data_IF_753027427911
#
_entry.id   IF_753027427911
#
_cell.length_a   1.000
_cell.length_b   1.000
_cell.length_c   1.000
_cell.angle_alpha   90.00
_cell.angle_beta   90.00
_cell.angle_gamma   90.00
#
_symmetry.space_group_name_H-M   'P 1'
#
loop_
_entity.id
_entity.type
_entity.pdbx_description
1 polymer ?
#
# COMPACT_ATOMS: atom_id res chain seq x y z
N UNK A 1 -3.46 11.24 4.09
CA UNK A 1 -3.59 9.90 3.99
C UNK A 1 -5.01 9.25 5.53
N UNK A 2 -5.32 7.77 4.78
CA UNK A 2 -6.36 7.44 5.90
C UNK A 2 -5.31 6.41 6.68
N UNK A 3 -5.85 6.40 7.93
CA UNK A 3 -5.75 5.54 8.77
C UNK A 3 -6.00 3.98 8.49
N UNK A 4 -4.95 3.08 8.25
CA UNK A 4 -5.00 1.47 7.87
C UNK A 4 -6.07 1.03 9.11
N UNK A 5 -6.97 0.31 8.82
CA UNK A 5 -7.86 -0.23 10.18
C UNK A 5 -7.43 -1.35 10.62
N UNK A 6 -5.98 -2.03 10.12
CA UNK A 6 -5.44 -3.51 10.30
C UNK A 6 -6.21 -4.33 11.44
N UNK A 7 -7.57 -4.77 10.44
CA UNK A 7 -8.29 -5.47 11.52
C UNK A 7 -7.62 -6.88 11.54
N UNK A 8 -6.15 -7.31 11.38
CA UNK A 8 -5.79 -8.70 11.82
C UNK A 8 -4.78 -8.12 13.16
N UNK A 9 -4.91 -7.15 13.44
CA UNK A 9 -3.73 -6.78 14.43
C UNK A 9 -2.24 -6.22 13.74
N UNK A 10 -2.04 -7.27 13.60
CA UNK A 10 -0.18 -7.46 12.91
C UNK A 10 0.10 -6.44 11.90
N UNK A 11 -0.85 -5.98 10.81
CA UNK A 11 0.00 -5.12 10.07
C UNK A 11 0.95 -4.15 9.86
N UNK A 12 2.16 -4.48 9.13
CA UNK A 12 3.22 -3.33 8.71
C UNK A 12 2.99 -1.97 8.07
N UNK A 13 1.30 -1.83 7.59
CA UNK A 13 0.95 -0.61 7.24
C UNK A 13 0.28 -0.26 8.38
N UNK A 14 0.26 1.35 8.26
CA UNK A 14 0.01 1.97 9.21
C UNK A 14 -1.08 3.41 8.75
N UNK A 15 -0.97 3.58 7.38
CA UNK A 15 -2.10 4.52 6.69
C UNK A 15 -1.34 3.86 5.73
N UNK A 16 -3.17 4.32 4.49
CA UNK A 16 -2.77 4.34 3.13
C UNK A 16 -3.42 6.09 2.54
N UNK A 17 -3.16 6.26 0.73
CA UNK A 17 -3.84 7.35 0.41
C UNK A 17 -3.95 6.21 -0.94
N UNK A 18 -5.36 6.50 -1.57
CA UNK A 18 -6.27 6.16 -3.27
C UNK A 18 -6.14 7.10 -3.76
N UNK A 19 -5.62 6.77 -4.97
CA UNK A 19 -5.97 8.05 -6.04
C UNK A 19 -6.34 6.84 -7.54
N UNK A 20 -6.82 7.76 -8.38
CA UNK A 20 -6.81 6.51 -9.80
C UNK A 20 -6.57 5.22 -10.12
N UNK A 21 -5.06 5.87 -10.83
CA UNK A 21 -4.04 4.33 -10.91
C UNK A 21 -2.81 4.53 -9.97
N UNK A 22 -3.05 4.71 -8.67
CA UNK A 22 -2.14 4.67 -7.53
C UNK A 22 -2.23 4.60 -6.17
N UNK A 23 -1.54 4.29 -4.86
CA UNK A 23 -1.71 3.98 -3.70
C UNK A 23 -0.08 4.52 -3.28
N UNK A 24 -0.55 5.43 -2.36
CA UNK A 24 0.44 5.75 -1.31
C UNK A 24 0.36 5.07 0.30
N UNK A 25 1.01 4.05 0.40
CA UNK A 25 1.17 2.74 1.69
C UNK A 25 2.47 3.41 2.61
N UNK A 26 2.24 4.10 4.31
CA UNK A 26 2.79 4.66 5.14
C UNK A 26 2.89 3.38 5.61
N UNK A 27 4.34 2.89 5.77
CA UNK A 27 4.66 1.63 6.94
C UNK A 27 5.05 2.03 8.37
N UNK A 28 4.88 1.11 9.24
CA UNK A 28 5.32 1.55 10.46
C UNK A 28 6.62 2.40 10.70
N UNK A 29 7.55 1.95 9.87
CA UNK A 29 8.77 2.57 10.12
C UNK A 29 9.12 3.56 9.53
N UNK A 30 7.96 4.55 9.28
CA UNK A 30 7.51 5.96 8.94
C UNK A 30 7.83 6.06 7.89
N UNK A 31 8.25 5.50 6.60
CA UNK A 31 8.37 5.77 5.02
C UNK A 31 7.06 5.42 4.28
N UNK A 32 6.83 6.06 3.24
CA UNK A 32 5.80 6.26 2.39
C UNK A 32 5.96 5.66 1.14
N UNK A 33 5.71 4.55 0.95
CA UNK A 33 5.87 3.84 -0.40
C UNK A 33 4.68 4.43 -1.68
N UNK A 34 5.16 5.00 -2.40
CA UNK A 34 3.87 5.21 -3.86
C UNK A 34 4.12 3.98 -4.85
N UNK A 35 2.66 3.41 -5.29
CA UNK A 35 2.99 2.55 -6.31
C UNK A 35 1.67 2.83 -7.56
N UNK A 36 2.01 2.57 -8.81
CA UNK A 36 1.32 3.47 -9.88
C UNK A 36 1.26 2.20 -10.48
N UNK A 37 -0.09 2.55 -11.68
CA UNK A 37 -0.31 1.67 -12.34
C UNK A 37 1.04 1.32 -13.24
N UNK A 38 2.05 1.96 -13.70
CA UNK A 38 3.23 2.21 -14.28
C UNK A 38 4.05 1.18 -13.89
N UNK A 39 4.20 1.41 -12.38
CA UNK A 39 5.42 0.72 -11.73
C UNK A 39 4.53 -0.90 -10.74
N UNK A 40 3.70 -0.97 -10.81
CA UNK A 40 3.46 -2.29 -9.90
C UNK A 40 2.68 -3.00 -11.01
N UNK A 41 1.98 -2.27 -12.07
CA UNK A 41 0.72 -2.92 -13.40
C UNK A 41 -0.63 -2.61 -12.33
N UNK A 42 -1.76 -2.15 -13.34
CA UNK A 42 -2.70 -1.78 -12.89
C UNK A 42 -3.48 -2.46 -11.84
N UNK A 43 -3.40 -4.15 -12.05
CA UNK A 43 -4.37 -5.07 -11.61
C UNK A 43 -3.65 -5.13 -9.79
N UNK A 44 -2.54 -4.90 -9.85
CA UNK A 44 -1.73 -4.95 -8.79
C UNK A 44 -2.25 -3.87 -7.77
N UNK A 45 -2.47 -2.51 -8.22
CA UNK A 45 -2.52 -1.07 -7.32
C UNK A 45 -4.10 -1.55 -7.13
N UNK A 46 -4.93 -2.21 -8.38
CA UNK A 46 -6.41 -2.46 -7.82
C UNK A 46 -6.33 -3.50 -6.73
N UNK A 47 -5.68 -4.00 -6.32
CA UNK A 47 -5.69 -5.27 -5.37
C UNK A 47 -5.21 -4.57 -4.08
N UNK A 48 -4.56 -3.40 -4.15
CA UNK A 48 -3.82 -3.15 -2.97
C UNK A 48 -4.96 -2.53 -2.55
N UNK A 49 -5.82 -1.64 -3.61
CA UNK A 49 -7.15 -0.48 -2.93
C UNK A 49 -7.87 -1.43 -2.70
N UNK A 50 -8.20 -2.41 -2.95
CA UNK A 50 -9.28 -2.94 -2.53
C UNK A 50 -8.63 -3.92 -0.83
N UNK A 51 -7.39 -4.27 -0.84
CA UNK A 51 -6.99 -4.42 0.69
C UNK A 51 -7.33 -3.45 1.20
N UNK A 52 -6.88 -2.08 1.05
CA UNK A 52 -6.52 -1.38 1.94
C UNK A 52 -7.77 -0.55 2.54
N UNK A 53 -8.67 -0.55 1.93
CA UNK A 53 -9.82 -0.51 1.99
C UNK A 53 -11.22 -1.57 2.83
N UNK A 54 -10.65 -2.59 2.47
CA UNK A 54 -10.71 -3.58 3.37
C UNK A 54 -10.11 -3.63 4.97
N UNK A 55 -9.42 -3.43 5.29
CA UNK A 55 -8.06 -3.31 5.98
C UNK A 55 -7.42 -3.96 6.33
N UNK A 56 -7.35 -5.44 5.93
CA UNK A 56 -6.24 -6.33 6.16
C UNK A 56 -5.89 -6.86 4.69
N UNK A 57 -4.68 -7.61 4.74
CA UNK A 57 -3.67 -8.00 3.91
C UNK A 57 -3.00 -7.33 3.27
N UNK A 58 -3.86 -6.33 2.77
CA UNK A 58 -2.41 -5.42 2.42
C UNK A 58 -1.12 -5.36 2.66
N UNK A 59 -0.42 -5.62 4.03
CA UNK A 59 1.07 -5.18 3.94
C UNK A 59 1.79 -6.76 3.62
N UNK A 60 1.07 -7.88 3.71
CA UNK A 60 1.44 -9.23 3.36
C UNK A 60 1.22 -9.48 1.58
N UNK A 61 0.67 -8.90 0.86
CA UNK A 61 0.14 -8.52 -0.44
C UNK A 61 1.11 -8.27 -1.22
N UNK A 62 1.65 -6.55 -0.59
CA UNK A 62 3.03 -5.91 -0.94
C UNK A 62 4.16 -7.01 -0.46
N UNK A 63 4.53 -7.42 0.11
CA UNK A 63 5.92 -8.21 0.36
C UNK A 63 5.58 -9.54 -0.04
N UNK A 64 4.69 -10.55 -0.70
CA UNK A 64 4.78 -11.40 -1.09
C UNK A 64 4.56 -11.16 -3.10
N UNK A 65 3.54 -10.25 -3.13
CA UNK A 65 3.38 -9.68 -4.45
C UNK A 65 4.08 -8.81 -5.00
N UNK A 66 3.75 -7.51 -4.72
CA UNK A 66 4.52 -6.01 -5.27
C UNK A 66 5.77 -6.24 -5.24
N UNK A 67 6.34 -6.25 -3.86
CA UNK A 67 7.77 -5.96 -3.53
C UNK A 67 8.41 -4.51 -3.63
N UNK A 68 9.03 -4.17 -4.37
CA UNK A 68 9.59 -2.85 -4.70
C UNK A 68 9.41 -2.54 -5.95
N UNK A 69 8.50 -2.98 -6.40
CA UNK A 69 7.68 -2.74 -7.52
C UNK A 69 7.02 -0.92 -7.47
N UNK A 70 7.65 0.02 -6.85
CA UNK A 70 6.86 0.76 -5.91
C UNK A 70 7.54 2.59 -7.38
N UNK A 71 6.81 2.93 -7.51
CA UNK A 71 7.45 4.07 -8.04
C UNK A 71 7.97 4.96 -7.30
N UNK A 72 8.08 5.60 -6.13
CA UNK A 72 9.46 6.61 -5.34
C UNK A 72 8.66 6.09 -4.17
N UNK A 73 10.01 6.74 -3.05
CA UNK A 73 9.18 7.11 -1.83
C UNK A 73 9.47 8.57 -1.38
N UNK A 74 8.35 8.28 -0.05
CA UNK A 74 8.09 9.84 0.26
C UNK A 74 9.04 9.59 1.68
N UNK A 75 10.30 10.63 2.29
CA UNK A 75 10.69 10.96 3.18
C UNK A 75 9.85 12.16 4.06
N UNK A 76 9.59 12.15 4.99
CA UNK A 76 8.57 12.95 5.43
C UNK A 76 9.61 13.19 7.12
#
# INVERSE_FOLDING_TARGET
MQRYANRNGHSGVVAYALADDAIAVRFRSGETYVYTADSAGAEAVATMQRLAMAGRGLSTYISQTVRDAYAGKIEL
#
